data_IF_502928564808
#
_entry.id   IF_502928564808
#
_cell.length_a   1.000
_cell.length_b   1.000
_cell.length_c   1.000
_cell.angle_alpha   90.00
_cell.angle_beta   90.00
_cell.angle_gamma   90.00
#
_symmetry.space_group_name_H-M   'P 1'
#
loop_
_entity.id
_entity.type
_entity.pdbx_description
1 polymer ?
#
# COMPACT_ATOMS: atom_id res chain seq x y z
N UNK A 1 -48.32 -16.23 32.88
CA UNK A 1 -47.27 -15.19 32.55
C UNK A 1 -47.00 -14.35 33.58
N UNK A 2 -46.05 -14.91 34.67
CA UNK A 2 -45.19 -14.36 35.72
C UNK A 2 -43.70 -14.56 35.44
N UNK A 3 -43.26 -13.09 35.38
CA UNK A 3 -41.76 -12.87 35.17
C UNK A 3 -40.89 -13.72 36.52
N UNK A 4 -40.02 -14.14 36.22
CA UNK A 4 -39.40 -14.57 37.54
C UNK A 4 -38.64 -13.93 36.80
N UNK A 5 -38.21 -12.92 38.18
CA UNK A 5 -37.33 -12.22 38.00
C UNK A 5 -36.22 -12.83 38.71
N UNK A 6 -34.51 -13.29 38.34
CA UNK A 6 -33.65 -13.59 38.86
C UNK A 6 -32.53 -12.69 38.46
N UNK A 7 -31.82 -12.15 38.93
CA UNK A 7 -30.26 -11.70 38.82
C UNK A 7 -30.51 -9.89 39.07
N UNK A 8 -31.11 -8.94 40.02
CA UNK A 8 -30.36 -7.68 39.83
C UNK A 8 -29.30 -7.42 39.58
N UNK A 9 -29.11 -6.59 38.26
CA UNK A 9 -27.72 -6.58 37.85
C UNK A 9 -26.23 -5.83 38.74
N UNK A 10 -26.69 -5.58 39.62
CA UNK A 10 -26.01 -4.71 40.79
C UNK A 10 -25.39 -6.01 41.59
N UNK A 11 -25.79 -7.17 42.08
CA UNK A 11 -25.29 -7.56 42.83
C UNK A 11 -24.64 -9.33 42.68
N UNK A 12 -23.85 -8.93 41.10
CA UNK A 12 -23.47 -10.50 40.79
C UNK A 12 -22.15 -11.13 41.81
N UNK A 13 -22.17 -11.20 42.58
CA UNK A 13 -21.15 -11.77 43.68
C UNK A 13 -20.94 -13.33 43.77
N UNK A 14 -20.04 -13.45 43.81
CA UNK A 14 -19.75 -14.92 43.52
C UNK A 14 -19.48 -15.63 45.57
N UNK A 15 -19.44 -16.46 45.88
CA UNK A 15 -19.41 -16.04 47.56
C UNK A 15 -17.51 -16.49 47.48
N UNK A 16 -17.04 -15.84 48.89
CA UNK A 16 -15.37 -15.85 49.31
C UNK A 16 -15.40 -17.64 49.29
N UNK A 17 -14.66 -17.66 48.57
CA UNK A 17 -13.65 -19.47 48.91
C UNK A 17 -14.50 -20.65 47.32
N UNK A 18 -15.51 -19.75 47.05
CA UNK A 18 -15.85 -21.08 45.53
C UNK A 18 -14.25 -20.93 44.45
N UNK A 19 -14.21 -22.53 44.51
CA UNK A 19 -13.55 -23.16 43.48
C UNK A 19 -14.06 -22.79 41.93
N UNK A 20 -13.27 -21.99 41.45
CA UNK A 20 -13.04 -21.92 40.03
C UNK A 20 -13.21 -22.33 38.88
N UNK A 21 -14.47 -23.19 39.22
CA UNK A 21 -15.02 -24.65 38.32
C UNK A 21 -14.96 -24.02 37.08
N UNK A 22 -14.77 -24.96 35.66
CA UNK A 22 -15.05 -24.01 34.46
C UNK A 22 -16.43 -23.26 33.68
N UNK A 23 -17.73 -23.39 34.51
CA UNK A 23 -19.15 -23.21 34.59
C UNK A 23 -19.04 -21.75 35.71
N UNK A 24 -18.26 -21.58 36.50
CA UNK A 24 -17.84 -20.41 36.84
C UNK A 24 -17.16 -19.29 36.46
N UNK A 25 -15.80 -19.65 35.25
CA UNK A 25 -15.01 -18.78 34.53
C UNK A 25 -16.09 -18.43 33.26
N UNK A 26 -16.74 -19.25 32.76
CA UNK A 26 -17.69 -18.63 31.65
C UNK A 26 -18.86 -18.10 32.41
N UNK A 27 -19.06 -17.71 33.81
CA UNK A 27 -20.48 -17.06 34.25
C UNK A 27 -19.21 -15.81 34.19
N UNK A 28 -18.27 -15.50 35.05
CA UNK A 28 -17.02 -14.00 34.96
C UNK A 28 -16.84 -13.42 34.14
N UNK A 29 -16.80 -14.56 32.77
CA UNK A 29 -15.91 -14.35 31.53
C UNK A 29 -17.86 -13.14 30.50
N UNK A 30 -18.87 -13.98 30.72
CA UNK A 30 -20.09 -13.32 30.74
C UNK A 30 -20.09 -11.87 30.72
N UNK A 31 -19.46 -12.07 32.22
CA UNK A 31 -20.31 -10.41 33.27
C UNK A 31 -19.16 -9.32 33.24
N UNK A 32 -17.64 -9.22 31.91
CA UNK A 32 -16.85 -9.04 31.88
C UNK A 32 -15.84 -7.93 33.10
N UNK A 33 -15.87 -9.08 34.26
CA UNK A 33 -14.98 -9.33 35.43
C UNK A 33 -13.72 -9.44 35.24
N UNK A 34 -12.66 -8.49 34.71
CA UNK A 34 -11.03 -9.28 34.75
C UNK A 34 -10.96 -9.62 35.86
N UNK A 35 -10.44 -10.67 36.44
CA UNK A 35 -9.68 -11.57 37.08
C UNK A 35 -7.99 -10.83 36.67
N UNK A 36 -7.87 -9.83 37.39
CA UNK A 36 -6.10 -9.92 37.10
C UNK A 36 -5.05 -11.52 37.90
N UNK A 37 -5.23 -12.19 37.24
CA UNK A 37 -4.11 -13.39 37.32
C UNK A 37 -2.67 -12.48 37.16
N UNK A 38 -2.20 -12.77 38.57
CA UNK A 38 -1.04 -12.50 39.29
C UNK A 38 -0.74 -14.19 39.28
N UNK A 39 0.79 -13.86 38.47
CA UNK A 39 1.69 -15.15 38.10
C UNK A 39 1.12 -16.54 37.28
N UNK A 40 1.20 -16.18 35.51
CA UNK A 40 1.90 -16.50 34.96
C UNK A 40 2.22 -16.47 33.53
N UNK A 41 3.54 -16.30 33.89
CA UNK A 41 4.12 -15.62 32.67
C UNK A 41 3.86 -16.36 31.32
N UNK A 42 2.91 -16.53 30.65
CA UNK A 42 2.72 -16.16 29.20
C UNK A 42 3.06 -15.00 28.62
N UNK A 43 4.60 -14.76 28.56
CA UNK A 43 5.05 -13.42 27.66
C UNK A 43 3.72 -13.38 26.01
N UNK A 44 2.95 -12.32 26.38
CA UNK A 44 2.03 -11.58 25.17
C UNK A 44 3.40 -10.46 25.09
N UNK A 45 4.14 -10.98 24.37
CA UNK A 45 4.71 -10.03 23.22
C UNK A 45 3.80 -9.38 22.91
N UNK A 46 3.03 -8.12 23.08
CA UNK A 46 2.65 -6.97 22.19
C UNK A 46 3.83 -6.13 21.93
N UNK A 47 4.55 -6.55 20.91
CA UNK A 47 5.51 -5.77 20.83
C UNK A 47 5.00 -4.30 20.23
N UNK A 48 5.55 -3.81 20.78
CA UNK A 48 5.56 -2.11 20.36
C UNK A 48 5.71 -1.79 19.02
N UNK A 49 4.51 -1.30 18.28
CA UNK A 49 4.74 -1.31 16.84
C UNK A 49 5.88 0.00 17.02
N UNK A 50 7.16 -0.14 16.84
CA UNK A 50 8.19 0.56 16.60
C UNK A 50 7.54 1.96 15.40
N UNK A 51 7.49 2.78 16.08
CA UNK A 51 7.30 3.88 15.01
C UNK A 51 8.03 4.05 13.66
N UNK A 52 7.34 3.84 12.69
CA UNK A 52 7.87 3.90 11.26
C UNK A 52 9.03 5.42 11.26
N UNK A 53 10.00 4.77 10.77
CA UNK A 53 11.09 6.18 10.91
C UNK A 53 10.64 6.56 9.28
N UNK A 54 9.70 6.47 8.96
CA UNK A 54 9.36 7.33 7.41
C UNK A 54 7.25 7.43 7.47
N UNK A 55 7.30 7.67 8.54
CA UNK A 55 5.62 8.32 8.75
C UNK A 55 4.81 9.41 7.68
N UNK A 56 6.07 10.23 7.37
CA UNK A 56 5.79 10.62 6.04
C UNK A 56 5.30 10.70 4.94
N UNK A 57 5.81 9.17 4.62
CA UNK A 57 5.21 8.78 3.35
C UNK A 57 3.65 8.59 3.06
N UNK A 58 3.17 8.69 4.87
CA UNK A 58 1.69 8.30 4.25
C UNK A 58 1.01 9.96 3.95
N UNK A 59 1.66 10.71 3.62
CA UNK A 59 1.17 12.26 3.46
C UNK A 59 1.67 12.34 2.06
N UNK A 60 2.05 11.61 1.37
CA UNK A 60 2.50 11.71 -0.46
C UNK A 60 1.75 11.85 -1.07
N UNK A 61 0.82 12.80 -1.44
CA UNK A 61 -0.77 12.79 -2.85
C UNK A 61 0.20 12.24 -3.59
N UNK A 62 -0.62 10.90 -4.20
CA UNK A 62 -0.80 10.26 -5.59
C UNK A 62 -2.30 10.96 -5.92
N UNK A 63 -1.60 11.63 -7.43
CA UNK A 63 -2.52 11.87 -8.28
C UNK A 63 -3.59 10.91 -8.44
N UNK A 64 -5.10 11.77 -8.55
CA UNK A 64 -5.85 10.41 -9.26
C UNK A 64 -6.82 11.43 -10.25
N UNK A 65 -6.68 10.95 -11.76
CA UNK A 65 -7.37 11.54 -12.69
C UNK A 65 -9.13 11.42 -12.24
N UNK A 66 -9.52 12.27 -12.06
CA UNK A 66 -11.25 12.41 -12.39
C UNK A 66 -11.69 11.91 -13.32
N UNK A 67 -12.58 10.80 -14.27
CA UNK A 67 -12.86 10.35 -15.17
C UNK A 67 -14.31 11.42 -15.13
N UNK A 68 -13.95 11.97 -16.60
CA UNK A 68 -15.47 12.49 -16.61
C UNK A 68 -16.06 11.64 -17.60
N UNK A 69 -17.07 11.10 -17.02
CA UNK A 69 -17.85 9.97 -17.63
C UNK A 69 -18.71 10.76 -19.02
N UNK A 70 -18.93 12.12 -18.96
CA UNK A 70 -19.88 12.61 -20.21
C UNK A 70 -18.88 12.71 -21.58
N UNK A 71 -17.54 12.68 -21.02
CA UNK A 71 -16.81 12.65 -22.24
C UNK A 71 -15.70 11.34 -22.43
N UNK A 72 -16.48 10.43 -21.56
CA UNK A 72 -15.52 8.82 -21.78
C UNK A 72 -15.37 8.11 -23.15
N UNK A 73 -16.00 8.72 -24.23
CA UNK A 73 -15.77 8.43 -25.66
C UNK A 73 -14.33 9.34 -25.87
N UNK A 74 -13.99 10.47 -25.66
CA UNK A 74 -13.05 11.36 -26.06
C UNK A 74 -11.99 10.82 -24.65
N UNK A 75 -12.05 10.98 -24.07
CA UNK A 75 -10.96 10.27 -22.56
C UNK A 75 -10.86 8.68 -23.43
N UNK A 76 -9.21 8.60 -23.86
CA UNK A 76 -8.76 7.49 -24.48
C UNK A 76 -8.63 6.26 -23.15
N UNK A 77 -9.57 5.70 -23.22
CA UNK A 77 -9.90 4.61 -22.12
C UNK A 77 -8.75 3.62 -21.57
N UNK A 78 -7.72 3.76 -23.25
CA UNK A 78 -6.32 2.88 -22.61
C UNK A 78 -5.48 3.57 -21.91
N UNK A 79 -5.24 5.39 -21.99
CA UNK A 79 -4.75 5.74 -21.49
C UNK A 79 -5.30 5.84 -20.08
N UNK A 80 -6.57 6.17 -19.61
CA UNK A 80 -7.05 5.82 -18.05
C UNK A 80 -6.36 4.79 -17.66
N UNK A 81 -6.56 3.70 -18.16
CA UNK A 81 -6.50 2.11 -17.28
C UNK A 81 -4.93 2.03 -17.46
N UNK A 82 -3.88 2.99 -18.08
CA UNK A 82 -2.38 3.03 -18.00
C UNK A 82 -1.83 3.32 -16.56
N UNK A 83 -2.93 4.82 -16.79
CA UNK A 83 -2.57 5.61 -15.48
C UNK A 83 -2.81 5.00 -14.29
N UNK A 84 -4.23 4.16 -13.98
CA UNK A 84 -4.77 3.66 -12.88
C UNK A 84 -3.66 2.54 -12.66
N UNK A 85 -3.22 1.87 -13.72
CA UNK A 85 -2.24 0.74 -13.30
C UNK A 85 -0.87 1.35 -12.98
N UNK A 86 -0.14 2.44 -12.83
CA UNK A 86 0.48 3.04 -12.82
C UNK A 86 1.05 3.41 -11.22
N UNK A 87 -0.71 4.16 -10.69
CA UNK A 87 -0.72 4.40 -9.77
C UNK A 87 -0.73 3.58 -8.90
N UNK A 88 -1.40 2.17 -8.96
CA UNK A 88 -1.65 0.95 -7.93
C UNK A 88 -0.11 0.28 -7.96
N UNK A 89 0.84 0.43 -8.97
CA UNK A 89 1.95 -0.24 -8.81
C UNK A 89 3.01 1.38 -7.97
N UNK A 90 2.47 2.62 -8.33
CA UNK A 90 3.53 3.52 -7.37
C UNK A 90 2.95 3.51 -5.79
N UNK A 91 1.42 3.21 -5.28
CA UNK A 91 1.05 3.16 -4.39
C UNK A 91 1.71 1.25 -3.80
N UNK A 92 1.90 0.66 -4.26
CA UNK A 92 2.67 -0.36 -4.04
C UNK A 92 3.93 -0.18 -3.67
N UNK A 93 5.01 0.28 -4.15
CA UNK A 93 6.04 0.92 -4.47
C UNK A 93 6.40 1.55 -2.76
N UNK A 94 5.56 2.31 -2.97
CA UNK A 94 5.19 3.12 -1.47
C UNK A 94 5.35 2.24 0.01
N UNK A 95 4.33 1.43 -0.38
CA UNK A 95 4.24 0.22 0.54
C UNK A 95 5.34 -0.51 0.73
N UNK A 96 5.82 -0.65 0.01
CA UNK A 96 7.38 -1.65 0.29
C UNK A 96 8.33 -0.38 1.10
N UNK A 97 8.76 1.04 0.40
CA UNK A 97 9.70 2.01 0.71
C UNK A 97 8.73 1.95 2.22
N UNK A 98 7.80 2.25 2.41
CA UNK A 98 7.71 2.54 4.23
C UNK A 98 7.76 0.81 4.76
N UNK A 99 8.11 -0.30 4.54
CA UNK A 99 8.59 -1.36 5.51
C UNK A 99 10.67 -1.18 5.65
N UNK A 100 10.97 -0.50 4.86
CA UNK A 100 12.34 -0.29 5.25
C UNK A 100 12.59 0.44 6.72
N UNK A 101 13.47 0.02 7.63
CA UNK A 101 13.96 -0.21 8.48
C UNK A 101 15.11 1.12 8.56
N UNK A 102 15.65 1.73 7.56
CA UNK A 102 16.44 2.95 7.49
C UNK A 102 15.75 3.93 7.24
N UNK A 103 16.38 5.64 7.66
CA UNK A 103 15.47 6.17 7.49
C UNK A 103 15.20 6.89 5.44
N UNK A 104 14.92 7.46 4.93
CA UNK A 104 14.91 6.94 3.24
C UNK A 104 15.23 9.36 3.33
N UNK A 105 15.77 9.11 1.99
CA UNK A 105 15.98 11.03 1.42
C UNK A 105 14.77 10.88 0.98
N UNK A 106 14.19 12.24 1.50
CA UNK A 106 12.83 12.46 1.38
C UNK A 106 12.62 13.52 0.21
N UNK A 107 13.82 13.90 -0.25
CA UNK A 107 14.00 14.65 -1.19
C UNK A 107 14.27 14.05 -3.23
N UNK A 108 14.65 12.87 -2.85
CA UNK A 108 14.64 11.71 -4.16
C UNK A 108 13.11 10.97 -3.99
N UNK A 109 12.41 10.79 -3.10
CA UNK A 109 10.93 10.01 -2.67
C UNK A 109 9.75 11.44 -3.73
N UNK A 110 10.33 12.51 -2.57
CA UNK A 110 9.15 13.53 -3.77
C UNK A 110 9.44 13.72 -5.08
N UNK A 111 10.85 13.88 -5.33
CA UNK A 111 11.01 13.86 -6.76
C UNK A 111 10.58 12.84 -7.65
N UNK A 112 10.90 11.32 -6.83
CA UNK A 112 9.78 10.36 -7.75
C UNK A 112 8.32 10.36 -7.94
N UNK A 113 7.68 10.73 -6.40
CA UNK A 113 6.12 11.21 -7.11
C UNK A 113 6.44 12.24 -7.53
N UNK A 114 6.69 13.38 -7.88
CA UNK A 114 6.35 14.29 -8.62
C UNK A 114 6.47 13.44 -10.38
N UNK A 115 7.38 13.09 -10.51
CA UNK A 115 7.77 12.08 -11.82
C UNK A 115 6.56 11.08 -11.67
N UNK A 116 6.29 10.72 -11.21
CA UNK A 116 4.86 9.59 -11.22
C UNK A 116 3.71 10.28 -11.08
N UNK A 117 3.53 11.49 -10.62
CA UNK A 117 2.05 12.40 -10.75
C UNK A 117 1.87 12.80 -11.64
N UNK A 118 3.43 12.87 -12.75
CA UNK A 118 3.54 13.85 -13.96
C UNK A 118 2.96 13.11 -14.75
N UNK A 119 3.00 11.56 -14.91
CA UNK A 119 2.60 10.90 -16.07
C UNK A 119 1.03 10.28 -15.45
N UNK A 120 0.66 10.55 -13.97
CA UNK A 120 -1.15 9.73 -13.79
C UNK A 120 -1.76 11.33 -14.54
N UNK A 121 -0.98 12.37 -14.55
CA UNK A 121 -2.56 13.43 -14.80
C UNK A 121 -1.91 14.40 -16.43
N UNK A 122 -1.45 13.66 -17.40
CA UNK A 122 -0.97 13.74 -18.54
C UNK A 122 -2.59 13.85 -19.50
N UNK A 123 -2.79 14.40 -20.30
CA UNK A 123 -3.91 14.36 -20.62
C UNK A 123 -3.12 13.54 -22.15
N UNK A 124 -4.36 13.34 -23.31
CA UNK A 124 -3.96 12.54 -24.25
C UNK A 124 -3.25 13.69 -25.24
N UNK A 125 -3.65 15.25 -25.70
CA UNK A 125 -3.22 15.96 -26.04
C UNK A 125 -2.16 16.37 -25.97
N UNK A 126 -1.43 16.39 -24.02
CA UNK A 126 -0.18 16.51 -23.95
C UNK A 126 0.68 15.49 -24.01
N UNK A 127 0.05 14.08 -24.21
CA UNK A 127 1.11 12.65 -24.35
C UNK A 127 1.74 12.72 -26.25
N UNK A 128 0.92 13.52 -26.85
CA UNK A 128 0.90 13.67 -28.42
C UNK A 128 1.81 15.38 -28.45
N UNK A 129 2.01 16.08 -27.70
CA UNK A 129 2.92 17.19 -27.51
C UNK A 129 4.58 16.74 -27.15
N UNK A 130 4.89 15.67 -26.83
CA UNK A 130 5.57 14.62 -27.13
C UNK A 130 7.11 15.64 -25.98
N UNK A 131 6.67 16.39 -24.98
CA UNK A 131 7.59 17.27 -24.15
C UNK A 131 8.43 15.84 -23.38
N UNK A 132 9.82 16.53 -22.81
CA UNK A 132 10.81 15.60 -22.29
C UNK A 132 10.30 15.04 -20.88
N UNK A 133 10.64 14.19 -20.54
CA UNK A 133 10.49 13.58 -19.01
C UNK A 133 11.04 13.42 -18.52
N UNK A 134 11.57 14.30 -16.95
CA UNK A 134 13.13 14.16 -16.18
C UNK A 134 13.20 12.75 -15.58
N UNK A 135 12.96 11.75 -16.50
CA UNK A 135 13.17 9.97 -15.77
C UNK A 135 14.77 9.62 -14.82
N UNK A 136 16.18 10.97 -15.71
CA UNK A 136 17.31 10.82 -15.14
C UNK A 136 17.27 11.18 -13.90
N UNK A 137 16.45 11.70 -13.57
CA UNK A 137 15.96 12.40 -12.31
C UNK A 137 15.99 11.46 -11.35
N UNK A 138 15.30 10.30 -11.38
CA UNK A 138 14.34 9.49 -10.28
C UNK A 138 15.52 8.06 -10.29
N UNK A 139 16.09 7.99 -8.98
CA UNK A 139 17.07 6.91 -8.98
C UNK A 139 16.54 6.13 -7.54
N UNK A 140 15.71 4.78 -8.18
CA UNK A 140 15.10 3.57 -7.18
C UNK A 140 15.87 2.92 -6.54
N UNK A 141 17.82 2.89 -7.20
CA UNK A 141 18.60 2.40 -6.80
C UNK A 141 19.36 2.37 -5.50
N UNK A 142 19.03 3.98 -4.69
CA UNK A 142 19.40 3.94 -3.57
C UNK A 142 18.96 3.59 -2.36
N UNK A 143 17.80 2.76 -2.70
CA UNK A 143 16.96 2.40 -1.49
C UNK A 143 17.19 0.64 -1.34
N UNK A 144 17.88 0.44 -0.22
CA UNK A 144 18.13 -0.71 0.51
C UNK A 144 17.00 -1.34 1.08
N UNK A 145 16.44 -2.25 0.41
CA UNK A 145 15.31 -3.24 1.30
C UNK A 145 16.20 -4.11 1.88
N UNK A 146 17.01 -4.13 2.91
CA UNK A 146 17.67 -5.36 4.01
C UNK A 146 16.62 -6.01 4.68
N UNK A 147 15.48 -5.80 4.59
CA UNK A 147 14.23 -6.49 5.58
C UNK A 147 12.58 -5.81 5.34
N UNK A 148 12.31 -5.84 3.67
CA UNK A 148 11.22 -5.75 3.30
C UNK A 148 10.67 -7.13 3.15
N UNK A 149 9.44 -7.20 3.23
CA UNK A 149 8.58 -8.35 2.93
C UNK A 149 8.70 -8.95 1.85
N UNK A 150 9.37 -9.72 1.59
CA UNK A 150 9.40 -10.33 0.17
C UNK A 150 8.23 -10.95 -1.01
N UNK A 151 6.98 -11.12 -0.21
CA UNK A 151 5.86 -10.98 -0.68
C UNK A 151 5.68 -9.50 -1.25
N UNK A 152 5.61 -8.93 -0.69
CA UNK A 152 5.72 -7.49 -1.13
C UNK A 152 6.55 -6.87 -2.42
N UNK A 153 7.91 -7.16 -2.24
CA UNK A 153 8.26 -7.42 -3.70
C UNK A 153 7.96 -8.33 -4.75
N UNK A 154 7.64 -9.33 -4.73
CA UNK A 154 7.18 -10.03 -5.59
C UNK A 154 6.05 -9.62 -6.23
N UNK A 155 5.24 -9.20 -5.54
CA UNK A 155 3.85 -8.24 -5.72
C UNK A 155 4.14 -7.29 -6.64
N UNK A 156 5.08 -6.28 -6.37
CA UNK A 156 5.71 -5.35 -7.03
C UNK A 156 6.27 -5.37 -7.84
N UNK A 157 7.36 -6.89 -8.46
CA UNK A 157 8.04 -7.27 -9.30
C UNK A 157 6.82 -7.67 -10.62
N UNK A 158 5.41 -8.31 -10.21
CA UNK A 158 4.70 -8.84 -10.89
C UNK A 158 3.57 -7.67 -11.36
N UNK A 159 3.53 -6.54 -10.71
CA UNK A 159 2.86 -5.50 -11.08
C UNK A 159 3.65 -4.62 -12.45
N UNK A 160 4.96 -5.35 -12.58
CA UNK A 160 5.65 -4.21 -13.52
C UNK A 160 4.83 -5.20 -15.33
N UNK A 161 4.76 -6.45 -14.93
CA UNK A 161 3.68 -7.09 -16.37
C UNK A 161 2.59 -6.66 -16.58
N UNK A 162 1.72 -6.32 -15.61
CA UNK A 162 0.30 -5.62 -15.69
C UNK A 162 0.74 -4.41 -16.42
N UNK A 163 1.81 -3.76 -15.74
CA UNK A 163 2.06 -2.26 -16.48
C UNK A 163 2.71 -2.63 -17.92
N UNK A 164 3.16 -3.56 -18.80
CA UNK A 164 3.59 -3.84 -19.78
C UNK A 164 2.65 -4.22 -20.84
N UNK A 165 1.26 -5.24 -20.19
CA UNK A 165 0.35 -5.02 -21.04
C UNK A 165 -0.78 -4.03 -20.85
N UNK A 166 -0.98 -2.96 -20.29
CA UNK A 166 -2.05 -1.75 -20.34
C UNK A 166 -0.92 -0.72 -20.76
N UNK A 167 0.46 -0.48 -20.96
CA UNK A 167 0.94 -0.14 -22.42
C UNK A 167 0.84 -0.69 -23.49
N UNK A 168 1.35 -1.96 -23.30
CA UNK A 168 0.68 -2.53 -24.94
C UNK A 168 -0.27 -2.18 -25.59
N UNK A 169 -1.85 -2.38 -25.00
CA UNK A 169 -3.06 -1.73 -25.18
C UNK A 169 -2.76 -0.60 -26.02
N UNK A 170 -2.51 0.16 -24.83
CA UNK A 170 -2.45 2.27 -25.51
C UNK A 170 -1.63 2.18 -26.68
N UNK A 171 -0.10 1.14 -26.95
CA UNK A 171 0.13 1.53 -27.90
C UNK A 171 0.04 1.04 -29.42
N UNK A 172 -1.14 -0.25 -28.67
CA UNK A 172 -1.73 -0.81 -29.93
C UNK A 172 -3.38 0.07 -30.67
N UNK A 173 -3.28 0.58 -29.84
CA UNK A 173 -4.74 1.71 -30.01
C UNK A 173 -4.17 2.54 -30.94
N UNK A 174 -2.71 3.29 -29.84
CA UNK A 174 -2.37 4.42 -30.58
C UNK A 174 -1.22 4.50 -31.43
N UNK A 175 -0.91 3.58 -32.16
CA UNK A 175 0.61 3.47 -32.45
C UNK A 175 1.70 4.73 -32.89
N UNK A 176 1.36 5.27 -33.59
CA UNK A 176 2.08 6.86 -33.18
C UNK A 176 2.97 7.32 -31.70
N UNK A 177 2.34 6.81 -30.71
CA UNK A 177 2.46 6.85 -29.48
C UNK A 177 3.94 6.09 -29.07
N UNK A 178 4.26 4.92 -29.97
CA UNK A 178 5.07 3.83 -29.97
C UNK A 178 6.16 4.66 -29.70
N UNK A 179 6.50 6.09 -30.43
CA UNK A 179 7.84 6.47 -29.51
C UNK A 179 7.89 7.49 -29.05
N UNK A 180 6.70 8.00 -28.37
CA UNK A 180 6.56 9.03 -27.54
C UNK A 180 7.31 9.01 -26.25
N UNK A 181 7.91 10.05 -26.02
CA UNK A 181 8.71 10.31 -24.68
C UNK A 181 7.72 10.15 -23.52
N UNK A 182 6.46 10.07 -23.23
CA UNK A 182 5.39 9.52 -22.18
C UNK A 182 5.64 7.91 -22.10
N UNK A 183 5.90 7.04 -23.25
CA UNK A 183 6.00 6.20 -23.25
C UNK A 183 7.51 5.11 -22.70
N UNK A 184 8.39 6.09 -23.51
CA UNK A 184 9.73 5.93 -23.02
C UNK A 184 10.09 5.77 -21.70
N UNK A 185 9.33 7.39 -21.33
CA UNK A 185 10.14 7.04 -20.00
C UNK A 185 9.12 5.97 -18.69
N UNK A 186 8.16 5.69 -18.65
CA UNK A 186 7.24 4.49 -18.23
C UNK A 186 8.38 3.05 -18.94
N UNK A 187 8.84 3.24 -20.02
CA UNK A 187 9.72 1.62 -20.19
C UNK A 187 11.08 2.09 -19.23
N UNK A 188 11.22 2.92 -19.30
CA UNK A 188 12.66 3.07 -18.46
C UNK A 188 12.12 3.37 -16.77
N UNK A 189 11.37 3.77 -16.62
CA UNK A 189 10.88 3.64 -15.26
C UNK A 189 10.61 2.48 -14.61
N UNK A 190 9.55 1.14 -15.35
CA UNK A 190 9.78 -0.13 -15.33
C UNK A 190 10.76 -0.92 -15.49
N UNK A 191 11.72 -0.54 -16.00
CA UNK A 191 12.94 -1.27 -16.19
C UNK A 191 13.70 -1.39 -14.71
N UNK A 192 13.78 0.37 -13.94
CA UNK A 192 14.12 0.52 -13.02
C UNK A 192 13.76 -0.55 -11.60
N UNK A 193 12.23 -0.53 -11.91
CA UNK A 193 11.51 -1.20 -10.81
C UNK A 193 12.25 -2.74 -11.10
N UNK A 194 12.18 -3.34 -11.95
CA UNK A 194 12.39 -5.02 -12.63
C UNK A 194 13.58 -4.88 -11.98
N UNK A 195 14.94 -4.04 -12.29
CA UNK A 195 16.16 -4.39 -12.02
C UNK A 195 16.14 -4.21 -10.41
N UNK A 196 15.84 -3.18 -9.56
CA UNK A 196 15.75 -3.03 -8.15
C UNK A 196 14.55 -4.34 -7.13
N UNK A 197 14.00 -4.51 -7.89
CA UNK A 197 12.92 -5.80 -7.29
C UNK A 197 14.17 -7.45 -7.40
N UNK A 198 14.65 -7.26 -8.73
CA UNK A 198 15.29 -8.46 -8.77
C UNK A 198 16.49 -8.50 -7.91
N UNK A 199 17.16 -7.00 -7.78
CA UNK A 199 18.54 -7.17 -7.01
C UNK A 199 18.35 -7.55 -5.22
N UNK A 200 16.57 -6.88 -5.05
CA UNK A 200 16.56 -7.66 -3.57
C UNK A 200 16.35 -9.13 -3.49
N UNK A 201 15.58 -9.46 -4.51
CA UNK A 201 15.66 -11.12 -4.51
C UNK A 201 16.50 -11.84 -4.89
N UNK A 202 17.56 -11.46 -5.48
CA UNK A 202 18.71 -12.39 -5.66
C UNK A 202 19.62 -12.13 -4.37
N UNK A 203 19.32 -11.76 -3.10
CA UNK A 203 20.17 -11.31 -2.10
C UNK A 203 19.69 -12.48 -0.83
#
# INVERSE_FOLDING_TARGET
MRQNKLANQDQLTLPRGTILTPAARSFLGEHRVKIKQTNGSSIDVQSKKTASPNSWLETLRVATRTVNFGQLAQESSPLIRLQQTLREQFLLLLTVIDKQIGVIDQSQMMTMAEFVNELLTKSFDQVLANEDYPIDQVKLTDFDLSKAPLLLVQQLQSSVGQVAFSLGDYIQVQPELRQATYCRAIIQWQNQIQAWTQKILER
#
